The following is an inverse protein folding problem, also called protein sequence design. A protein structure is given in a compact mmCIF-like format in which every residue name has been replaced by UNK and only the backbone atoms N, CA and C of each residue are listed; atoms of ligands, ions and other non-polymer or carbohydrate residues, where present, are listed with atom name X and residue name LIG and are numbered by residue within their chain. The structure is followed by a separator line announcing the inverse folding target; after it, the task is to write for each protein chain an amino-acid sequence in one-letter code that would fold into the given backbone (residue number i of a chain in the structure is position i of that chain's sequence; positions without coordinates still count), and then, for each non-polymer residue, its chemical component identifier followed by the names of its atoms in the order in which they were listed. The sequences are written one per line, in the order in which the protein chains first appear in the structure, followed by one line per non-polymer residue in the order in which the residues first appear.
data_IF_076211405300
#
_entry.id   IF_076211405300
#
_cell.length_a   1.000
_cell.length_b   1.000
_cell.length_c   1.000
_cell.angle_alpha   90.00
_cell.angle_beta   90.00
_cell.angle_gamma   90.00
#
_symmetry.space_group_name_H-M   'P 1'
#
loop_
_entity.id
_entity.type
_entity.pdbx_description
1 polymer ?
#
# COMPACT_ATOMS: atom_id res chain seq x y z
N UNK A 1 10.01 8.62 -14.11
CA UNK A 1 9.47 8.45 -13.22
C UNK A 1 8.29 7.76 -13.45
N UNK A 2 7.37 8.50 -13.52
CA UNK A 2 6.00 8.00 -14.05
C UNK A 2 5.68 7.29 -15.33
N UNK A 3 6.51 7.45 -16.14
CA UNK A 3 6.71 6.67 -17.48
C UNK A 3 7.45 5.10 -17.27
N UNK A 4 8.77 5.22 -16.29
CA UNK A 4 9.13 4.42 -15.86
C UNK A 4 8.40 3.31 -15.18
N UNK A 5 7.09 3.75 -14.45
CA UNK A 5 6.52 3.18 -13.81
C UNK A 5 5.39 2.42 -14.45
N UNK A 6 5.15 2.45 -15.95
CA UNK A 6 4.27 2.68 -16.79
C UNK A 6 3.33 3.56 -17.55
N UNK A 7 3.37 4.52 -16.99
CA UNK A 7 2.39 5.92 -17.23
C UNK A 7 0.82 6.13 -16.24
N UNK A 8 0.86 6.88 -16.53
CA UNK A 8 -0.98 7.76 -16.10
C UNK A 8 -1.87 6.54 -16.44
N UNK A 9 -2.06 6.52 -18.17
CA UNK A 9 -2.67 5.76 -18.87
C UNK A 9 -2.45 4.40 -18.00
N UNK A 10 -1.73 3.10 -17.86
CA UNK A 10 -1.36 2.08 -17.59
C UNK A 10 -1.85 1.79 -16.19
N UNK A 11 -1.72 2.81 -15.20
CA UNK A 11 -2.24 2.85 -13.81
C UNK A 11 -3.78 2.83 -13.77
N UNK A 12 -4.56 4.17 -14.27
CA UNK A 12 -5.91 4.51 -14.60
C UNK A 12 -6.43 3.19 -14.83
N UNK A 13 -5.89 2.47 -15.95
CA UNK A 13 -6.25 1.10 -16.63
C UNK A 13 -6.22 0.16 -15.62
N UNK A 14 -5.59 -0.03 -14.64
CA UNK A 14 -5.53 -0.98 -13.84
C UNK A 14 -6.35 -1.33 -12.55
N UNK A 15 -7.36 -1.88 -13.09
CA UNK A 15 -8.78 -2.39 -12.52
C UNK A 15 -8.71 -2.99 -11.39
N UNK A 16 -7.89 -4.25 -10.95
CA UNK A 16 -7.59 -5.28 -9.66
C UNK A 16 -6.65 -5.09 -9.21
N UNK A 17 -6.23 -5.10 -8.25
CA UNK A 17 -4.92 -5.49 -7.28
C UNK A 17 -4.93 -6.29 -6.12
N UNK A 18 -4.12 -7.28 -6.13
CA UNK A 18 -4.30 -8.57 -5.53
C UNK A 18 -2.59 -8.39 -4.41
N UNK A 19 -2.66 -8.40 -3.28
CA UNK A 19 -1.85 -8.61 -2.54
C UNK A 19 -1.91 -9.59 -0.93
N UNK A 20 -0.41 -10.17 -0.72
CA UNK A 20 -0.46 -10.66 0.54
C UNK A 20 0.71 -9.65 1.74
N UNK A 21 -0.06 -8.70 2.43
CA UNK A 21 0.96 -7.85 3.51
C UNK A 21 1.45 -8.85 4.13
N UNK A 22 3.10 -8.40 4.33
CA UNK A 22 3.57 -9.57 5.31
C UNK A 22 3.18 -10.56 5.80
N UNK A 23 2.83 -11.70 4.96
CA UNK A 23 2.46 -12.77 5.01
C UNK A 23 0.81 -12.64 5.98
N UNK A 24 0.16 -11.87 5.95
CA UNK A 24 -0.86 -11.52 6.93
C UNK A 24 -2.00 -11.42 6.79
N UNK A 25 -2.05 -10.35 5.81
CA UNK A 25 -3.34 -9.55 5.37
C UNK A 25 -3.47 -9.94 3.85
N UNK A 26 -4.49 -10.66 3.26
CA UNK A 26 -4.49 -10.42 1.92
C UNK A 26 -5.68 -9.29 1.49
N UNK A 27 -5.68 -8.82 0.27
CA UNK A 27 -6.25 -7.70 -0.47
C UNK A 27 -6.89 -8.07 -1.50
N UNK A 28 -7.80 -8.03 -2.29
CA UNK A 28 -8.25 -7.85 -3.50
C UNK A 28 -8.93 -6.82 -3.25
N UNK A 29 -8.89 -5.75 -4.23
CA UNK A 29 -9.44 -4.73 -4.66
C UNK A 29 -9.26 -4.38 -6.13
N UNK A 30 -10.99 -3.98 -6.45
CA UNK A 30 -11.59 -3.48 -7.34
C UNK A 30 -11.33 -1.70 -7.46
N UNK A 31 -10.07 -1.06 -7.74
CA UNK A 31 -9.79 0.22 -7.99
C UNK A 31 -11.00 0.83 -8.42
N UNK A 32 -12.16 0.47 -9.33
CA UNK A 32 -13.04 1.03 -10.42
C UNK A 32 -13.93 1.48 -9.73
N UNK A 33 -14.21 0.46 -8.80
CA UNK A 33 -15.75 0.37 -8.21
C UNK A 33 -15.60 0.55 -6.62
N UNK A 34 -14.39 0.30 -5.92
CA UNK A 34 -14.48 0.46 -4.73
C UNK A 34 -14.41 -0.72 -3.96
N UNK A 35 -15.18 -2.00 -4.20
CA UNK A 35 -14.77 -3.30 -3.74
C UNK A 35 -13.45 -3.50 -3.20
N UNK A 36 -13.37 -4.16 -2.47
CA UNK A 36 -12.40 -4.64 -1.21
C UNK A 36 -12.75 -5.60 -0.65
N UNK A 37 -12.08 -6.51 -0.94
CA UNK A 37 -11.58 -7.69 1.00
C UNK A 37 -10.63 -8.15 0.68
N UNK A 38 -10.59 -7.62 2.07
CA UNK A 38 -9.64 -8.20 3.56
C UNK A 38 -9.72 -9.63 4.04
N UNK A 39 -8.52 -10.40 3.93
CA UNK A 39 -8.58 -11.55 4.52
C UNK A 39 -7.16 -11.57 5.64
N UNK A 40 -7.39 -12.43 6.29
CA UNK A 40 -6.04 -12.61 7.44
C UNK A 40 -6.57 -13.58 8.77
N UNK A 41 -5.58 -13.26 9.33
CA UNK A 41 -6.10 -14.11 10.90
C UNK A 41 -5.90 -13.24 12.24
N UNK A 42 -6.73 -13.29 13.07
CA UNK A 42 -6.75 -12.53 14.34
C UNK A 42 -5.40 -13.01 15.30
N UNK A 43 -5.42 -12.11 16.16
CA UNK A 43 -3.75 -12.51 16.93
C UNK A 43 -4.29 -13.79 18.12
N UNK A 44 -5.73 -14.12 17.83
CA UNK A 44 -5.74 -15.86 18.36
C UNK A 44 -5.99 -16.70 17.49
N UNK A 45 -5.83 -16.39 16.59
CA UNK A 45 -5.97 -17.37 15.26
C UNK A 45 -6.75 -17.49 14.41
N UNK A 46 -8.17 -17.13 14.71
CA UNK A 46 -8.63 -17.15 13.97
C UNK A 46 -8.92 -16.20 13.01
N UNK A 47 -9.97 -16.89 11.41
CA UNK A 47 -9.61 -16.59 10.28
C UNK A 47 -10.86 -15.61 10.19
N UNK A 48 -10.47 -14.29 9.43
CA UNK A 48 -11.55 -13.40 9.51
C UNK A 48 -11.79 -13.13 7.69
N UNK A 49 -12.24 -12.58 7.67
CA UNK A 49 -13.31 -11.73 6.00
C UNK A 49 -13.69 -10.49 6.16
N UNK A 50 -13.16 -9.36 5.60
CA UNK A 50 -14.57 -8.29 5.14
C UNK A 50 -14.35 -7.83 4.28
N UNK A 51 -15.44 -8.27 3.60
CA UNK A 51 -15.92 -7.54 2.38
C UNK A 51 -16.83 -6.02 2.73
N UNK A 52 -16.04 -5.00 1.78
CA UNK A 52 -16.61 -3.61 2.02
C UNK A 52 -16.31 -2.64 0.42
N UNK A 53 -17.00 -1.97 0.84
CA UNK A 53 -16.68 -0.57 -0.61
C UNK A 53 -16.00 0.49 0.37
N UNK A 54 -14.82 0.95 -0.62
CA UNK A 54 -13.83 2.03 -0.04
C UNK A 54 -14.98 2.92 -0.18
N UNK A 55 -15.41 3.22 -1.43
CA UNK A 55 -15.84 4.76 -1.47
C UNK A 55 -17.35 4.82 -0.64
N UNK A 56 -17.75 3.92 -0.18
CA UNK A 56 -19.38 4.32 0.59
C UNK A 56 -18.74 3.87 1.60
N UNK A 57 -17.81 2.94 2.38
CA UNK A 57 -17.50 3.16 3.84
C UNK A 57 -17.86 1.08 4.33
N UNK A 58 -19.40 0.96 3.54
CA UNK A 58 -19.78 -0.13 3.67
C UNK A 58 -19.88 -1.12 3.63
N UNK A 59 -20.39 -2.62 4.15
CA UNK A 59 -19.80 -4.08 3.84
C UNK A 59 -20.33 -4.66 4.97
N UNK A 60 -19.54 -5.99 5.13
CA UNK A 60 -20.08 -6.94 6.49
C UNK A 60 -18.37 -7.92 6.44
N UNK A 61 -18.86 -7.93 7.63
CA UNK A 61 -17.29 -9.09 8.46
C UNK A 61 -17.59 -10.47 8.82
N UNK A 62 -17.13 -11.47 8.67
CA UNK A 62 -16.94 -12.63 9.09
C UNK A 62 -15.47 -12.79 10.30
N UNK A 63 -15.93 -13.53 11.10
CA UNK A 63 -14.46 -13.85 12.31
C UNK A 63 -15.02 -15.37 12.15
N UNK A 64 -14.18 -16.42 11.98
CA UNK A 64 -14.74 -17.67 12.68
C UNK A 64 -15.28 -17.90 11.73
N UNK A 65 -15.84 -17.63 10.57
CA UNK A 65 -17.46 -18.05 10.17
C UNK A 65 -18.18 -17.18 10.14
N UNK A 66 -18.43 -16.79 11.63
CA UNK A 66 -19.90 -16.04 11.78
C UNK A 66 -19.50 -14.62 11.73
N UNK A 67 -20.78 -13.77 11.45
CA UNK A 67 -21.01 -12.48 10.72
C UNK A 67 -21.05 -11.78 12.13
N UNK A 68 -20.49 -10.65 11.93
CA UNK A 68 -20.13 -9.53 12.88
C UNK A 68 -21.42 -8.87 12.61
N UNK A 69 -21.57 -8.24 13.90
CA UNK A 69 -22.81 -7.23 14.11
C UNK A 69 -22.97 -6.20 14.75
N UNK A 70 -23.90 -4.77 14.61
CA UNK A 70 -24.13 -3.66 15.25
C UNK A 70 -22.24 -3.28 15.67
N UNK A 71 -22.10 -2.74 16.38
CA UNK A 71 -20.29 -2.52 16.81
C UNK A 71 -19.10 -3.22 16.04
N UNK A 72 -19.33 -4.33 16.79
CA UNK A 72 -18.54 -5.48 15.86
C UNK A 72 -18.28 -5.51 14.60
N UNK A 73 -19.13 -5.19 13.84
CA UNK A 73 -19.18 -5.23 12.55
C UNK A 73 -18.25 -3.67 11.91
N UNK A 74 -18.79 -2.58 12.77
CA UNK A 74 -18.38 -1.47 12.42
C UNK A 74 -16.87 -1.39 13.21
N UNK A 75 -16.11 -1.54 14.05
CA UNK A 75 -14.66 -1.84 14.41
C UNK A 75 -14.13 -2.38 12.78
N UNK A 76 -14.86 -3.85 12.49
CA UNK A 76 -13.89 -4.81 11.53
C UNK A 76 -13.78 -3.79 10.20
N UNK A 77 -15.26 -2.75 9.68
CA UNK A 77 -14.86 -2.09 8.54
C UNK A 77 -13.81 -1.36 8.64
N UNK A 78 -13.80 -0.52 9.94
CA UNK A 78 -12.76 0.61 10.09
C UNK A 78 -11.34 0.02 10.60
N UNK A 79 -11.00 -1.25 10.62
CA UNK A 79 -9.81 -1.74 10.86
C UNK A 79 -9.67 -2.53 9.23
N UNK A 80 -10.19 -2.85 8.09
CA UNK A 80 -9.84 -3.19 7.31
C UNK A 80 -9.64 -1.95 6.14
N UNK A 81 -10.27 -0.58 6.39
CA UNK A 81 -9.90 0.67 5.99
C UNK A 81 -8.50 1.23 6.66
N UNK A 82 -8.36 1.04 7.66
CA UNK A 82 -7.31 1.35 8.37
C UNK A 82 -6.08 0.21 7.45
N UNK A 83 -6.20 -0.43 7.48
CA UNK A 83 -5.33 -1.98 6.78
C UNK A 83 -5.31 -1.46 5.30
N UNK A 84 -6.84 -1.39 4.46
CA UNK A 84 -5.87 -0.74 3.11
C UNK A 84 -5.16 0.45 2.74
N UNK A 85 -5.84 1.69 3.75
CA UNK A 85 -4.66 2.63 3.65
C UNK A 85 -3.72 2.85 3.77
N UNK A 86 -3.04 1.95 5.10
CA UNK A 86 -1.11 2.24 5.28
C UNK A 86 -0.97 0.66 4.43
N UNK A 87 -1.62 -0.65 4.17
CA UNK A 87 -1.16 -1.52 3.01
C UNK A 87 -0.63 -1.18 1.94
N UNK A 88 -1.83 -0.82 1.57
CA UNK A 88 -1.75 0.25 -0.23
C UNK A 88 -0.40 1.39 -0.13
N UNK A 89 -0.29 1.76 0.99
CA UNK A 89 0.62 3.03 1.18
C UNK A 89 2.30 2.54 0.87
N UNK A 90 2.32 1.33 1.36
CA UNK A 90 3.53 0.42 1.49
C UNK A 90 3.65 -0.14 -0.26
N UNK A 91 2.64 -0.47 -0.69
CA UNK A 91 2.55 -0.95 -2.04
C UNK A 91 2.74 0.01 -3.15
N UNK A 92 2.05 1.18 -3.03
CA UNK A 92 1.71 1.93 -4.32
C UNK A 92 2.67 3.47 -3.64
N UNK A 93 3.43 3.59 -2.42
CA UNK A 93 3.09 5.01 -2.39
C UNK A 93 4.10 6.00 -3.55
N UNK A 94 5.30 5.51 -4.72
CA UNK A 94 5.17 6.09 -5.55
C UNK A 94 4.47 6.42 -6.86
N UNK A 95 3.02 6.09 -7.25
CA UNK A 95 2.30 6.09 -7.82
C UNK A 95 1.32 7.14 -6.63
N UNK A 96 1.36 7.45 -5.88
CA UNK A 96 0.62 8.36 -4.59
C UNK A 96 1.28 9.54 -4.91
N UNK A 97 2.84 9.21 -5.19
CA UNK A 97 3.23 11.21 -5.35
C UNK A 97 2.84 11.93 -6.10
N UNK A 98 1.26 11.61 -6.91
CA UNK A 98 0.35 12.49 -7.20
C UNK A 98 -0.87 13.18 -7.29
N UNK A 99 -1.11 12.27 -5.94
CA UNK A 99 -2.81 12.10 -5.69
C UNK A 99 -2.79 13.51 -5.20
N UNK A 100 -4.06 14.13 -4.99
CA UNK A 100 -4.43 14.96 -4.71
C UNK A 100 -4.40 15.38 -3.34
N UNK A 101 -4.03 16.71 -3.20
CA UNK A 101 -3.27 16.78 -1.49
C UNK A 101 -1.89 16.30 -1.15
N UNK A 102 -1.53 15.62 -2.08
CA UNK A 102 0.03 15.72 -1.67
C UNK A 102 0.72 16.78 -2.39
N UNK A 103 1.66 16.76 -2.11
CA UNK A 103 2.57 18.29 -2.25
C UNK A 103 3.98 17.70 -2.38
N UNK A 104 4.92 17.96 -3.40
CA UNK A 104 6.19 17.63 -3.93
C UNK A 104 6.78 18.53 -3.83
N UNK A 105 8.30 18.06 -3.69
CA UNK A 105 9.07 19.54 -3.53
C UNK A 105 10.44 18.26 -3.68
N UNK A 106 11.46 19.24 -4.75
CA UNK A 106 13.09 18.31 -4.76
C UNK A 106 13.70 19.62 -3.87
N UNK A 107 14.32 18.09 -3.39
CA UNK A 107 15.37 18.88 -2.51
C UNK A 107 16.27 19.12 -2.44
N UNK A 108 16.65 18.46 -3.93
CA UNK A 108 18.69 18.24 -4.39
C UNK A 108 19.00 16.70 -4.94
N UNK A 109 20.21 16.65 -4.63
CA UNK A 109 20.50 15.24 -4.80
C UNK A 109 21.24 14.78 -3.87
N UNK A 110 21.04 13.69 -3.90
CA UNK A 110 21.80 12.53 -2.59
C UNK A 110 22.47 11.66 -2.68
N UNK A 111 24.01 11.41 -2.30
CA UNK A 111 24.86 10.31 -2.63
C UNK A 111 24.30 9.45 -1.47
N UNK A 112 23.87 8.12 -2.06
CA UNK A 112 24.09 6.85 -1.37
C UNK A 112 24.53 6.10 -1.85
N UNK A 113 25.37 5.27 -0.91
CA UNK A 113 26.36 4.17 -1.64
C UNK A 113 27.21 4.32 -3.22
N UNK A 114 27.51 5.53 -3.48
CA UNK A 114 28.43 5.79 -4.72
C UNK A 114 27.23 5.98 -5.83
N UNK A 115 26.10 6.05 -5.26
CA UNK A 115 24.81 6.67 -6.27
C UNK A 115 24.08 7.81 -5.96
N UNK A 116 23.99 8.78 -7.23
CA UNK A 116 23.26 10.15 -6.98
C UNK A 116 22.10 9.76 -7.14
N UNK A 117 21.16 10.36 -6.42
CA UNK A 117 19.84 10.15 -6.17
C UNK A 117 19.21 11.51 -6.51
N UNK A 118 18.30 11.52 -7.13
CA UNK A 118 17.16 12.63 -6.67
C UNK A 118 16.14 12.36 -5.81
N UNK A 119 16.39 13.35 -4.91
CA UNK A 119 15.60 13.18 -3.49
C UNK A 119 14.59 14.42 -3.66
N UNK A 120 13.59 13.77 -3.26
CA UNK A 120 12.15 14.33 -2.92
C UNK A 120 11.15 14.32 -1.94
N UNK A 121 10.89 15.41 -1.46
CA UNK A 121 10.46 15.28 0.18
C UNK A 121 8.90 15.53 -0.63
N UNK A 122 7.79 14.27 0.31
CA UNK A 122 6.77 14.79 0.10
C UNK A 122 5.73 15.23 1.37
N UNK A 123 5.07 16.19 1.44
CA UNK A 123 4.32 16.61 2.37
C UNK A 123 2.38 15.87 1.89
N UNK A 124 1.50 15.65 2.92
CA UNK A 124 -0.02 15.45 2.95
C UNK A 124 -0.29 16.75 3.54
N UNK A 125 -1.76 17.57 2.92
CA UNK A 125 -2.46 18.35 3.18
C UNK A 125 -3.30 17.80 3.95
N UNK A 126 -4.93 17.67 4.09
CA UNK A 126 -5.76 17.46 5.04
C UNK A 126 -6.08 16.03 4.46
N UNK A 127 -5.30 15.23 4.00
CA UNK A 127 -5.80 13.58 3.52
C UNK A 127 -4.90 12.75 4.00
N UNK A 128 -5.76 11.65 4.16
CA UNK A 128 -5.02 10.52 5.07
C UNK A 128 -5.06 10.67 6.40
N UNK A 129 -4.55 9.56 6.95
CA UNK A 129 -4.49 9.01 8.30
C UNK A 129 -3.60 10.11 9.02
N UNK A 130 -2.43 10.67 8.51
CA UNK A 130 -1.10 10.68 9.62
C UNK A 130 -1.12 12.64 8.80
N UNK A 131 -1.24 13.01 8.40
CA UNK A 131 -1.17 15.11 7.99
C UNK A 131 0.17 14.89 8.51
N UNK A 132 1.03 14.69 10.27
CA UNK A 132 1.52 15.42 10.22
C UNK A 132 3.28 14.56 10.09
N UNK A 133 2.91 13.41 9.16
CA UNK A 133 4.15 12.79 8.86
C UNK A 133 5.00 13.28 7.60
N UNK A 134 6.48 13.26 7.41
CA UNK A 134 7.53 13.55 6.87
C UNK A 134 7.75 12.57 5.94
N UNK A 135 7.97 12.88 5.08
CA UNK A 135 8.19 11.38 4.02
C UNK A 135 9.51 12.44 2.73
N UNK A 136 10.27 11.37 2.69
CA UNK A 136 11.43 11.38 1.01
C UNK A 136 11.51 9.90 0.42
N UNK A 137 11.44 10.39 -1.22
CA UNK A 137 11.83 9.43 -1.95
C UNK A 137 12.98 9.64 -2.35
N UNK A 138 13.84 8.77 -2.47
CA UNK A 138 15.03 8.80 -3.13
C UNK A 138 14.67 7.75 -4.85
N UNK A 139 14.65 8.84 -5.67
CA UNK A 139 14.83 8.77 -7.16
C UNK A 139 16.33 8.22 -7.82
N UNK A 140 15.80 6.87 -8.36
CA UNK A 140 17.44 6.37 -8.79
C UNK A 140 17.58 7.18 -10.71
N UNK A 141 18.66 7.65 -10.62
CA UNK A 141 18.96 8.92 -12.12
C UNK A 141 18.57 8.19 -13.31
N UNK A 142 18.79 6.82 -13.60
CA UNK A 142 18.82 5.93 -14.53
C UNK A 142 17.53 5.02 -14.99
N UNK A 143 17.29 3.98 -13.60
CA UNK A 143 15.61 3.45 -13.21
C UNK A 143 14.84 4.72 -13.76
N UNK A 144 15.35 5.57 -12.98
CA UNK A 144 13.61 6.36 -12.19
C UNK A 144 12.81 6.30 -11.83
N UNK A 145 13.58 4.87 -11.11
CA UNK A 145 12.53 4.46 -9.87
C UNK A 145 12.71 4.87 -8.82
N UNK A 146 11.78 4.48 -7.59
CA UNK A 146 12.16 4.54 -6.21
C UNK A 146 12.75 3.67 -5.97
N UNK A 147 14.00 3.19 -5.12
CA UNK A 147 15.30 2.99 -4.23
C UNK A 147 14.84 2.64 -2.87
N UNK A 148 14.97 3.88 -2.73
CA UNK A 148 14.87 4.33 -0.88
C UNK A 148 13.62 5.52 -0.24
N UNK A 149 12.82 5.09 0.45
CA UNK A 149 12.32 6.09 0.62
C UNK A 149 12.32 6.04 2.77
N UNK A 150 12.21 7.22 3.07
CA UNK A 150 12.39 7.38 4.45
C UNK A 150 10.86 8.46 4.79
N UNK A 151 11.25 8.24 5.99
CA UNK A 151 9.58 8.72 6.72
C UNK A 151 10.38 9.23 8.44
N UNK A 152 10.07 10.07 9.04
CA UNK A 152 9.68 10.54 10.94
C UNK A 152 8.24 10.92 10.56
N UNK A 153 7.43 9.99 11.56
CA UNK A 153 6.57 10.30 11.99
C UNK A 153 5.85 11.36 13.10
N UNK A 154 4.85 11.76 13.43
CA UNK A 154 4.28 13.19 13.60
C UNK A 154 4.67 12.90 14.83
N UNK A 155 4.91 11.70 15.70
CA UNK A 155 4.69 11.65 17.00
C UNK A 155 6.48 11.35 17.70
N UNK A 156 6.91 11.45 16.43
CA UNK A 156 8.31 11.25 16.84
C UNK A 156 9.29 12.80 17.22
N UNK A 157 10.26 12.74 17.88
CA UNK A 157 10.83 14.48 18.39
C UNK A 157 10.97 15.08 16.39
N UNK A 158 11.06 16.69 17.05
CA UNK A 158 11.43 16.88 15.63
C UNK A 158 12.38 16.77 14.64
N UNK A 159 13.53 16.21 15.52
CA UNK A 159 14.88 16.32 15.17
C UNK A 159 15.22 14.08 15.36
N UNK A 160 13.87 13.70 15.21
CA UNK A 160 14.53 12.24 15.06
C UNK A 160 14.51 11.87 13.69
N UNK A 161 15.99 10.86 13.17
CA UNK A 161 16.44 10.44 12.21
C UNK A 161 15.34 9.48 11.26
N UNK A 162 15.62 10.02 10.01
CA UNK A 162 14.79 9.14 9.88
C UNK A 162 14.72 7.62 9.67
N UNK A 163 13.34 7.07 9.45
CA UNK A 163 13.84 5.34 9.35
C UNK A 163 13.62 5.27 7.82
N UNK A 164 14.29 4.46 7.15
CA UNK A 164 14.87 4.31 6.11
C UNK A 164 14.41 2.85 5.44
N UNK A 165 14.05 2.49 4.43
CA UNK A 165 13.44 1.25 3.81
C UNK A 165 14.10 1.38 2.31
N UNK A 166 14.76 0.27 2.15
CA UNK A 166 15.21 0.41 0.69
C UNK A 166 13.60 -0.52 -0.26
N UNK A 167 13.12 -0.08 -1.88
CA UNK A 167 12.10 -0.60 -2.39
C UNK A 167 13.02 -1.36 -3.46
N UNK A 168 12.62 -2.75 -3.63
CA UNK A 168 13.60 -4.12 -3.97
C UNK A 168 12.50 -4.52 -5.09
N UNK A 169 13.52 -5.51 -6.09
CA UNK A 169 12.89 -6.48 -6.79
C UNK A 169 11.46 -5.73 -7.71
N UNK A 170 11.07 -4.05 -8.04
CA UNK A 170 10.92 -4.30 -9.58
C UNK A 170 10.64 -4.65 -10.52
N UNK A 171 9.49 -4.99 -10.64
CA UNK A 171 9.28 -5.93 -11.96
C UNK A 171 7.69 -5.83 -12.65
N UNK A 172 7.16 -6.13 -13.46
CA UNK A 172 5.88 -5.82 -14.38
C UNK A 172 4.95 -6.34 -14.21
N UNK A 173 3.85 -6.11 -13.61
CA UNK A 173 2.83 -7.01 -13.37
C UNK A 173 1.38 -6.15 -13.76
N UNK A 174 1.00 -6.88 -14.77
CA UNK A 174 0.51 -6.44 -16.49
C UNK A 174 0.74 -5.10 -17.25
N UNK A 175 0.38 -3.82 -16.97
CA UNK A 175 1.08 -2.60 -17.74
C UNK A 175 2.07 -1.74 -16.72
N UNK A 176 2.06 -2.10 -15.65
CA UNK A 176 2.78 -1.21 -14.52
C UNK A 176 4.04 -2.66 -13.47
N UNK A 177 4.83 -1.40 -13.24
CA UNK A 177 5.53 -1.84 -12.33
C UNK A 177 5.49 -1.99 -10.89
N UNK A 178 5.96 -2.44 -9.89
CA UNK A 178 5.64 -2.95 -8.54
C UNK A 178 6.99 -3.61 -7.74
N UNK A 179 7.22 -3.21 -6.84
CA UNK A 179 8.35 -3.76 -6.04
C UNK A 179 7.51 -5.00 -5.04
N UNK A 180 7.49 -6.01 -4.75
CA UNK A 180 7.46 -6.56 -3.65
C UNK A 180 7.82 -6.90 -2.49
N UNK A 181 9.66 -6.41 -2.44
CA UNK A 181 10.06 -6.29 -1.09
C UNK A 181 10.26 -4.89 -0.67
N UNK A 182 10.26 -4.84 0.88
CA UNK A 182 11.34 -3.59 1.61
C UNK A 182 12.19 -4.43 2.54
N UNK A 183 13.11 -3.66 2.64
CA UNK A 183 14.34 -4.34 3.37
C UNK A 183 14.99 -2.98 4.11
N UNK A 184 14.46 -3.24 5.45
CA UNK A 184 14.90 -1.56 6.29
C UNK A 184 16.65 -1.46 6.13
N UNK A 185 16.80 -0.15 6.14
CA UNK A 185 18.34 0.21 6.01
C UNK A 185 18.79 0.40 7.59
N UNK A 186 19.75 -0.43 7.70
CA UNK A 186 20.17 0.01 9.27
C UNK A 186 19.42 -1.19 10.48
N UNK A 187 19.01 -1.87 9.86
CA UNK A 187 18.19 -2.93 10.69
C UNK A 187 17.59 -4.31 9.82
N UNK A 188 17.03 -5.21 10.79
CA UNK A 188 17.29 -6.80 10.05
C UNK A 188 15.73 -6.80 9.91
N UNK A 189 14.58 -5.84 9.63
CA UNK A 189 13.67 -5.84 9.01
C UNK A 189 13.13 -5.91 7.55
N UNK A 190 11.98 -7.01 7.25
CA UNK A 190 11.66 -7.24 6.00
C UNK A 190 10.29 -7.27 5.76
N UNK A 191 9.63 -6.00 5.06
CA UNK A 191 8.60 -6.35 4.61
C UNK A 191 8.23 -6.91 3.37
N UNK A 192 6.97 -8.16 2.88
CA UNK A 192 6.95 -8.54 1.65
C UNK A 192 5.56 -8.51 1.32
N UNK A 193 5.53 -8.05 0.39
CA UNK A 193 4.24 -8.00 -0.54
C UNK A 193 3.90 -9.41 -1.42
N UNK A 194 3.61 -10.22 -0.82
CA UNK A 194 3.17 -11.48 -1.40
C UNK A 194 2.68 -12.03 -2.22
N UNK A 195 2.13 -12.61 -3.51
CA UNK A 195 0.84 -13.17 -4.00
C UNK A 195 0.52 -11.77 -4.82
N UNK A 196 1.32 -11.28 -5.15
CA UNK A 196 0.95 -9.66 -6.06
C UNK A 196 0.55 -9.98 -7.23
N UNK A 197 -0.36 -9.54 -7.42
CA UNK A 197 -0.94 -9.71 -9.05
C UNK A 197 -2.05 -8.46 -9.30
N UNK A 198 -1.97 -8.06 -10.60
CA UNK A 198 -2.62 -7.69 -11.33
C UNK A 198 -3.60 -7.69 -12.26
N UNK A 199 -4.53 -8.69 -11.83
CA UNK A 199 -5.54 -9.47 -12.96
C UNK A 199 -6.50 -8.08 -13.79
N UNK A 200 -7.17 -8.90 -15.12
CA UNK A 200 -7.70 -8.15 -15.98
C UNK A 200 -9.14 -8.63 -15.18
N UNK A 201 -9.39 -9.25 -14.20
CA UNK A 201 -10.68 -9.82 -14.07
C UNK A 201 -10.66 -10.85 -13.02
N UNK A 202 -11.68 -10.64 -11.88
CA UNK A 202 -11.64 -11.36 -10.69
C UNK A 202 -13.25 -11.55 -11.00
N UNK A 203 -13.30 -12.98 -10.33
CA UNK A 203 -14.95 -13.74 -10.51
C UNK A 203 -15.38 -12.87 -9.36
N UNK A 204 -16.77 -12.20 -9.18
CA UNK A 204 -17.66 -11.89 -8.56
C UNK A 204 -17.97 -12.15 -6.87
N UNK A 205 -17.68 -13.09 -6.87
CA UNK A 205 -17.77 -14.04 -5.39
C UNK A 205 -16.50 -13.91 -4.64
N UNK A 206 -15.37 -12.96 -5.63
CA UNK A 206 -14.46 -12.28 -4.87
C UNK A 206 -15.04 -11.82 -3.61
N UNK A 207 -15.87 -10.90 -4.16
CA UNK A 207 -16.49 -9.65 -3.40
C UNK A 207 -17.81 -9.80 -2.77
N UNK A 208 -18.12 -10.97 -3.61
CA UNK A 208 -19.81 -11.00 -2.42
C UNK A 208 -19.95 -12.34 -1.44
N UNK A 209 -18.78 -12.95 -1.84
CA UNK A 209 -19.29 -14.40 -0.83
C UNK A 209 -17.81 -14.32 0.55
N UNK A 210 -18.41 -14.95 1.56
CA UNK A 210 -17.09 -14.61 2.34
C UNK A 210 -16.51 -15.97 3.10
N UNK A 211 -16.60 -16.90 1.92
CA UNK A 211 -15.23 -17.86 1.72
C UNK A 211 -14.15 -17.84 1.42
N UNK A 212 -13.38 -18.68 2.00
CA UNK A 212 -11.63 -18.11 1.36
C UNK A 212 -11.73 -18.13 0.14
N UNK A 213 -10.77 -17.48 -0.34
CA UNK A 213 -10.32 -17.00 -1.82
C UNK A 213 -9.08 -17.59 -2.26
N UNK A 214 -8.99 -18.57 -2.12
CA UNK A 214 -7.53 -19.48 -3.00
C UNK A 214 -6.55 -18.94 -3.34
N UNK A 215 -5.15 -19.21 -2.45
CA UNK A 215 -4.12 -18.10 -2.94
C UNK A 215 -3.94 -18.35 -4.41
#
# INVERSE_FOLDING_TARGET
MQQALGGKEAWDQTRYLRFTFAGRRTHHWDKWTGRHRLEGQTQDGKPYVVLSNLNTREGDAWIDGQKAEGDQKKEWLDRAHGAWVNDTYWLLMPYKLRDPGVSLTYVGKAEIDGTGYDKLALSFGKVGLTPGDRYWAYVHPTTHLVDRWEYVLQDQPADAAPTAWKWEGWQRYGKILLAPLRTQVGGDRKLELGNLAVPDALPDAVFAAPDPVAP
#
